data_IF_805797217802
#
_entry.id   IF_805797217802
#
_cell.length_a   1.000
_cell.length_b   1.000
_cell.length_c   1.000
_cell.angle_alpha   90.00
_cell.angle_beta   90.00
_cell.angle_gamma   90.00
#
_symmetry.space_group_name_H-M   'P 1'
#
loop_
_entity.id
_entity.type
_entity.pdbx_description
1 polymer ?
#
# COMPACT_ATOMS: atom_id res chain seq x y z
N UNK A 1 1.71 13.51 16.21
CA UNK A 1 2.11 13.08 15.19
C UNK A 1 0.58 13.47 14.34
N UNK A 2 0.30 13.88 12.95
CA UNK A 2 -0.70 13.88 11.93
C UNK A 2 -1.70 13.07 12.66
N UNK A 3 -3.03 13.13 12.68
CA UNK A 3 -3.70 12.26 13.08
C UNK A 3 -4.17 11.20 12.00
N UNK A 4 -3.53 10.16 11.87
CA UNK A 4 -3.19 9.49 11.03
C UNK A 4 -4.78 8.38 10.78
N UNK A 5 -6.05 8.57 9.88
CA UNK A 5 -6.95 7.58 10.18
C UNK A 5 -7.09 6.44 9.47
N UNK A 6 -6.28 6.92 8.12
CA UNK A 6 -6.59 5.39 7.20
C UNK A 6 -5.02 5.40 6.49
N UNK A 7 -4.54 4.02 6.72
CA UNK A 7 -3.65 3.53 6.34
C UNK A 7 -3.48 2.31 5.04
N UNK A 8 -2.78 2.72 4.01
CA UNK A 8 -3.04 1.49 3.00
C UNK A 8 -1.50 1.13 2.83
N UNK A 9 -1.19 -0.10 2.51
CA UNK A 9 -0.32 -0.77 2.50
C UNK A 9 0.35 -1.94 1.96
N UNK A 10 1.02 -0.94 0.79
CA UNK A 10 1.01 -1.85 -0.62
C UNK A 10 2.28 -2.91 -0.55
N UNK A 11 1.54 -3.97 -0.65
CA UNK A 11 2.85 -5.01 -0.60
C UNK A 11 2.41 -6.40 -0.84
N UNK A 12 2.99 -6.05 -3.03
CA UNK A 12 2.14 -7.34 -3.20
C UNK A 12 3.15 -8.18 -3.43
N UNK A 13 2.60 -9.49 -3.55
CA UNK A 13 3.64 -10.96 -3.32
C UNK A 13 2.63 -12.11 -2.72
N UNK A 14 3.44 -13.04 -2.39
CA UNK A 14 3.32 -14.31 -2.01
C UNK A 14 2.74 -14.67 -0.64
N UNK A 15 2.35 -15.64 -0.04
CA UNK A 15 1.99 -15.61 1.34
C UNK A 15 3.43 -15.22 2.12
N UNK A 16 4.52 -15.53 1.66
CA UNK A 16 6.14 -15.06 2.35
C UNK A 16 5.89 -13.66 2.77
N UNK A 17 5.47 -12.57 1.53
CA UNK A 17 5.31 -11.35 1.60
C UNK A 17 4.82 -10.74 3.08
N UNK A 18 3.32 -11.42 2.70
CA UNK A 18 2.38 -11.00 3.42
C UNK A 18 2.48 -11.30 5.32
N UNK A 19 3.56 -12.83 5.42
CA UNK A 19 4.03 -13.05 6.75
C UNK A 19 5.13 -12.16 7.24
N UNK A 20 5.77 -11.41 6.50
CA UNK A 20 7.12 -11.05 6.21
C UNK A 20 6.67 -8.91 6.86
N UNK A 21 5.62 -8.92 6.33
CA UNK A 21 4.65 -7.56 6.44
C UNK A 21 4.66 -7.42 7.90
N UNK A 22 3.85 -8.42 8.67
CA UNK A 22 3.24 -8.96 9.43
C UNK A 22 3.61 -7.82 10.85
N UNK A 23 4.70 -7.71 11.22
CA UNK A 23 5.62 -6.88 11.73
C UNK A 23 5.97 -5.40 11.94
N UNK A 24 5.72 -5.04 10.66
CA UNK A 24 5.59 -3.88 10.65
C UNK A 24 4.41 -3.37 11.19
N UNK A 25 3.45 -3.85 10.51
CA UNK A 25 1.89 -4.08 10.29
C UNK A 25 1.48 -3.90 11.68
N UNK A 26 2.09 -4.82 12.46
CA UNK A 26 2.06 -4.63 14.01
C UNK A 26 2.83 -3.30 14.90
N UNK A 27 3.63 -2.46 14.33
CA UNK A 27 4.02 -1.70 14.64
C UNK A 27 3.09 -0.32 13.97
N UNK A 28 2.66 -0.31 13.21
CA UNK A 28 1.63 0.49 12.21
C UNK A 28 0.66 0.66 13.47
N UNK A 29 -0.02 -0.48 14.13
CA UNK A 29 -1.36 -0.76 14.80
C UNK A 29 -0.63 0.32 16.36
N UNK A 30 0.67 -0.01 16.59
CA UNK A 30 0.67 0.22 17.61
C UNK A 30 1.28 2.15 17.89
N UNK A 31 1.53 2.41 16.36
CA UNK A 31 2.19 3.97 15.94
C UNK A 31 0.85 4.74 15.97
N UNK A 32 0.00 4.11 15.48
CA UNK A 32 -1.64 4.54 14.87
C UNK A 32 -2.77 4.36 15.21
N UNK A 33 -2.48 4.11 16.73
CA UNK A 33 -3.95 3.85 17.92
C UNK A 33 -5.27 4.66 16.75
N UNK A 34 -6.23 3.76 15.83
CA UNK A 34 -7.06 4.04 15.92
C UNK A 34 -7.76 4.17 14.00
N UNK A 35 -6.04 3.87 13.47
CA UNK A 35 -6.19 4.21 12.59
C UNK A 35 -6.88 2.96 11.88
N UNK A 36 -7.18 2.75 10.29
CA UNK A 36 -7.43 1.69 9.71
C UNK A 36 -6.88 0.80 8.78
N UNK A 37 -6.35 0.05 8.93
CA UNK A 37 -5.02 -0.39 7.84
C UNK A 37 -6.06 -1.64 6.96
N UNK A 38 -5.09 -1.23 5.52
CA UNK A 38 -5.65 -2.05 4.62
C UNK A 38 -4.17 -2.41 4.08
N UNK A 39 -3.89 -3.44 3.77
CA UNK A 39 -3.19 -4.81 2.93
C UNK A 39 -3.55 -4.47 1.73
N UNK A 40 -3.04 -4.28 0.39
CA UNK A 40 -3.02 -4.45 -0.48
C UNK A 40 -2.27 -5.81 -1.05
N UNK A 41 -3.04 -6.56 -1.02
CA UNK A 41 -3.06 -8.25 -1.24
C UNK A 41 -3.44 -8.81 -2.58
N UNK A 42 -3.74 -10.12 -2.22
CA UNK A 42 -3.66 -11.35 -3.26
C UNK A 42 -5.44 -11.57 -2.32
N UNK A 43 -6.20 -12.18 -3.05
CA UNK A 43 -7.06 -13.25 -2.81
C UNK A 43 -6.78 -14.25 -1.37
N UNK A 44 -5.70 -15.10 -1.50
CA UNK A 44 -5.67 -16.03 -0.37
C UNK A 44 -5.21 -15.17 0.81
N UNK A 45 -4.33 -13.90 0.53
CA UNK A 45 -4.21 -13.32 1.83
C UNK A 45 -5.66 -12.47 2.50
N UNK A 46 -6.63 -12.21 1.63
CA UNK A 46 -7.77 -11.84 2.55
C UNK A 46 -8.34 -12.94 3.21
N UNK A 47 -8.44 -14.77 2.51
CA UNK A 47 -9.04 -15.70 3.16
C UNK A 47 -8.03 -16.24 4.33
N UNK A 48 -6.61 -15.82 4.36
CA UNK A 48 -5.89 -16.42 6.02
C UNK A 48 -6.35 -15.26 6.70
N UNK A 49 -6.78 -14.11 6.76
CA UNK A 49 -6.82 -13.02 7.48
C UNK A 49 -8.21 -13.23 7.94
N UNK A 50 -9.00 -13.60 7.20
CA UNK A 50 -10.53 -13.23 7.26
C UNK A 50 -10.24 -13.97 9.08
N UNK A 51 -11.68 -13.09 9.67
CA UNK A 51 -11.88 -13.31 11.11
C UNK A 51 -10.91 -14.08 12.05
N UNK A 52 -9.46 -13.95 11.36
CA UNK A 52 -8.63 -13.49 12.56
C UNK A 52 -8.17 -12.09 13.04
N UNK A 53 -8.23 -11.90 14.54
CA UNK A 53 -7.42 -10.91 15.69
C UNK A 53 -6.06 -10.76 15.03
N UNK A 54 -6.03 -9.27 14.50
CA UNK A 54 -4.48 -8.94 14.03
C UNK A 54 -4.65 -7.30 13.74
N UNK A 55 -3.68 -6.63 13.53
CA UNK A 55 -3.30 -5.40 12.80
C UNK A 55 -3.96 -5.09 12.01
N UNK A 56 -4.59 -6.01 11.06
CA UNK A 56 -5.32 -5.66 9.56
C UNK A 56 -6.93 -5.36 9.90
N UNK A 57 -7.10 -4.77 9.08
CA UNK A 57 -8.89 -4.42 9.02
C UNK A 57 -9.46 -5.20 7.95
N UNK A 58 -9.13 -4.91 7.12
CA UNK A 58 -9.31 -5.59 5.38
C UNK A 58 -8.04 -5.76 4.78
N UNK A 59 -8.13 -6.54 3.88
CA UNK A 59 -7.74 -6.71 2.72
C UNK A 59 -8.23 -6.20 1.29
N UNK A 60 -7.29 -5.18 0.63
CA UNK A 60 -8.13 -4.71 -0.31
C UNK A 60 -7.25 -6.00 -1.73
N UNK A 61 -8.00 -7.28 -2.64
CA UNK A 61 -7.36 -7.06 -3.45
C UNK A 61 -7.49 -6.62 -4.66
N UNK A 62 -6.02 -7.02 -4.99
CA UNK A 62 -5.83 -5.96 -6.52
C UNK A 62 -5.88 -7.27 -7.38
N UNK A 63 -6.42 -6.64 -8.17
CA UNK A 63 -6.73 -7.08 -9.94
C UNK A 63 -5.32 -8.01 -10.41
N UNK A 64 -5.51 -9.32 -10.73
CA UNK A 64 -4.56 -9.92 -11.61
C UNK A 64 -3.87 -9.46 -12.99
N UNK A 65 -3.86 -8.31 -12.78
CA UNK A 65 -2.61 -7.94 -14.11
C UNK A 65 -1.57 -8.95 -14.59
N UNK A 66 -2.00 -9.31 -15.84
CA UNK A 66 -1.23 -9.70 -17.01
C UNK A 66 -0.29 -8.82 -16.81
N UNK A 67 1.00 -8.52 -16.30
CA UNK A 67 2.17 -7.79 -16.74
C UNK A 67 3.37 -8.87 -17.36
N UNK A 68 2.55 -9.23 -18.39
CA UNK A 68 3.97 -9.85 -19.12
C UNK A 68 5.57 -8.48 -18.88
N UNK A 69 6.27 -9.32 -18.36
CA UNK A 69 7.69 -8.39 -17.93
C UNK A 69 8.03 -7.68 -18.99
N UNK A 70 7.39 -7.97 -20.26
CA UNK A 70 8.05 -7.50 -21.64
C UNK A 70 7.10 -6.72 -22.18
N UNK A 71 5.78 -6.45 -21.66
CA UNK A 71 4.70 -5.27 -22.03
C UNK A 71 5.22 -4.01 -21.94
N UNK A 72 5.36 -3.54 -22.51
CA UNK A 72 5.84 -1.86 -22.39
C UNK A 72 4.86 -1.18 -21.12
N UNK A 73 5.32 -0.94 -20.25
CA UNK A 73 4.43 -0.41 -19.28
C UNK A 73 3.47 0.65 -19.69
N UNK A 74 2.19 0.56 -19.63
CA UNK A 74 0.80 1.58 -20.52
C UNK A 74 0.87 2.40 -19.68
N UNK A 75 1.67 3.38 -19.68
CA UNK A 75 1.22 4.82 -19.65
C UNK A 75 0.08 5.05 -20.17
N UNK A 76 -1.18 5.29 -19.04
CA UNK A 76 -2.32 5.81 -19.36
C UNK A 76 -1.77 7.43 -19.73
N UNK A 77 -2.38 7.52 -21.53
CA UNK A 77 -1.99 8.82 -22.23
C UNK A 77 -2.63 9.55 -21.62
N UNK A 78 -1.90 11.06 -20.92
CA UNK A 78 -2.53 12.30 -20.20
C UNK A 78 -3.48 13.02 -21.18
N UNK A 79 -5.14 12.47 -21.27
CA UNK A 79 -5.70 14.03 -21.96
C UNK A 79 -5.56 15.37 -20.78
N UNK A 80 -4.54 15.86 -21.46
CA UNK A 80 -4.71 17.64 -21.32
C UNK A 80 -3.65 17.69 -19.96
N UNK A 81 -2.73 18.09 -19.88
CA UNK A 81 -1.99 19.52 -19.21
C UNK A 81 -1.77 19.58 -18.21
N UNK A 82 0.08 19.94 -17.95
CA UNK A 82 0.43 20.11 -17.30
C UNK A 82 0.86 19.43 -15.95
N UNK A 83 1.82 18.33 -15.45
CA UNK A 83 2.68 18.28 -14.53
C UNK A 83 4.31 17.41 -14.39
N UNK A 84 4.96 18.45 -14.58
CA UNK A 84 6.85 18.33 -15.01
C UNK A 84 7.48 17.30 -13.95
N UNK A 85 8.13 17.00 -15.27
CA UNK A 85 9.31 15.83 -15.19
C UNK A 85 10.72 16.14 -14.32
N UNK A 86 11.12 15.50 -13.15
CA UNK A 86 11.96 15.66 -12.65
C UNK A 86 11.93 15.94 -11.14
N UNK A 87 11.84 14.88 -10.33
CA UNK A 87 11.96 14.56 -8.90
C UNK A 87 11.83 13.09 -9.24
N UNK A 88 12.97 12.35 -10.28
CA UNK A 88 13.70 11.05 -9.22
C UNK A 88 14.56 10.79 -9.13
N UNK A 89 14.98 10.08 -7.86
CA UNK A 89 16.46 9.87 -7.16
C UNK A 89 16.78 10.78 -5.88
N UNK A 90 16.02 12.12 -5.23
CA UNK A 90 15.87 12.71 -3.76
C UNK A 90 14.99 12.56 -3.18
N UNK A 91 14.39 10.86 -2.87
CA UNK A 91 13.37 10.74 -1.75
C UNK A 91 14.02 10.93 -0.28
N UNK A 92 14.37 11.98 0.23
CA UNK A 92 14.17 11.50 1.76
C UNK A 92 12.58 11.33 1.87
N UNK A 93 12.48 10.24 3.04
CA UNK A 93 11.29 9.92 3.47
C UNK A 93 10.01 11.19 3.56
N UNK A 94 9.61 11.35 2.37
CA UNK A 94 8.31 11.99 2.06
C UNK A 94 6.84 11.44 2.03
N UNK A 95 6.43 10.90 3.14
CA UNK A 95 4.95 10.61 3.25
C UNK A 95 4.47 11.45 2.17
N UNK A 96 3.49 11.48 0.75
CA UNK A 96 3.30 12.66 -0.25
C UNK A 96 1.93 12.43 0.89
N UNK A 97 1.49 13.40 1.37
CA UNK A 97 0.62 13.12 1.67
C UNK A 97 -0.79 13.25 0.85
N UNK A 98 -1.63 11.75 0.58
CA UNK A 98 -2.73 11.58 0.06
C UNK A 98 -3.68 12.19 0.59
N UNK A 99 -4.10 13.27 0.63
CA UNK A 99 -5.26 14.33 1.54
C UNK A 99 -4.74 14.14 2.83
N UNK A 100 -5.75 15.56 3.41
CA UNK A 100 -5.66 15.23 4.85
C UNK A 100 -5.84 13.38 5.61
N UNK A 101 -5.06 13.20 6.01
CA UNK A 101 -5.92 12.06 7.21
C UNK A 101 -5.60 10.35 6.35
N UNK A 102 -4.99 10.07 5.13
CA UNK A 102 -4.75 8.93 4.42
C UNK A 102 -2.73 9.13 4.47
N UNK A 103 -2.45 7.70 4.58
CA UNK A 103 -1.12 7.45 4.42
C UNK A 103 -0.97 6.50 3.67
N UNK A 104 0.07 6.26 2.01
CA UNK A 104 -0.18 5.48 1.60
C UNK A 104 1.41 4.95 1.38
N UNK A 105 1.57 3.67 2.37
CA UNK A 105 2.96 3.13 2.59
C UNK A 105 3.45 2.06 1.50
N UNK A 106 4.64 2.26 1.27
CA UNK A 106 5.53 1.22 0.32
C UNK A 106 6.42 0.66 0.70
N UNK A 107 6.11 -0.76 1.05
CA UNK A 107 7.70 -1.77 1.29
C UNK A 107 8.05 -2.55 -0.13
N UNK A 108 9.57 -1.78 -0.04
CA UNK A 108 9.51 -2.64 -1.46
C UNK A 108 10.48 -4.31 -1.29
#
# INVERSE_FOLDING_TARGET
MPDVRRIVVLRGGTLGDLLYAMPALYALAAACPGAVITPLGSAPHAELLRGRPGPVDEVAVLPVTRTDRNEPAQRPRPTSSTASANAWWTWPCSCTAAAPGRILLYAN
#
